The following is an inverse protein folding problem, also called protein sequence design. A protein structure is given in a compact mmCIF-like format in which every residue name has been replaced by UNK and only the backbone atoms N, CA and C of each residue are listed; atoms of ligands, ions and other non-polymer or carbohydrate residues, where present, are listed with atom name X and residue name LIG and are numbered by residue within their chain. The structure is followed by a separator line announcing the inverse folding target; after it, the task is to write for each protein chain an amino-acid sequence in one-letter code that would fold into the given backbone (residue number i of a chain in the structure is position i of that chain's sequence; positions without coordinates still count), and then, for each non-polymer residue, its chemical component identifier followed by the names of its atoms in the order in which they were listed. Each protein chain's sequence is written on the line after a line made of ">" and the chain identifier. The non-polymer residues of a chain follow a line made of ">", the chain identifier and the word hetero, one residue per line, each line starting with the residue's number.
data_IF_759014687481
#
_entry.id   IF_759014687481
#
_cell.length_a   1.000
_cell.length_b   1.000
_cell.length_c   1.000
_cell.angle_alpha   90.00
_cell.angle_beta   90.00
_cell.angle_gamma   90.00
#
_symmetry.space_group_name_H-M   'P 1'
#
loop_
_entity.id
_entity.type
_entity.pdbx_description
1 polymer ?
#
# COMPACT_ATOMS: atom_id res chain seq x y z
N UNK A 1 9.81 36.12 41.81
CA UNK A 1 9.10 36.16 40.61
C UNK A 1 9.93 36.79 39.11
N UNK A 2 10.62 35.67 38.96
CA UNK A 2 10.69 35.78 37.90
C UNK A 2 9.74 36.08 36.54
N UNK A 3 10.29 36.38 35.40
CA UNK A 3 9.73 37.00 34.62
C UNK A 3 10.73 38.03 33.58
N UNK A 4 11.70 37.50 33.19
CA UNK A 4 11.72 37.15 31.41
C UNK A 4 12.00 38.50 30.63
N UNK A 5 13.53 38.68 30.41
CA UNK A 5 14.45 39.26 30.17
C UNK A 5 14.67 38.78 29.11
N UNK A 6 13.95 38.87 27.72
CA UNK A 6 13.73 37.58 26.67
C UNK A 6 14.42 38.74 25.11
N UNK A 7 15.39 39.48 25.56
CA UNK A 7 15.44 40.35 24.24
C UNK A 7 17.38 40.35 24.20
N UNK A 8 17.97 39.80 25.55
CA UNK A 8 19.78 39.89 25.54
C UNK A 8 20.39 38.72 25.21
N UNK A 9 19.72 37.59 25.05
CA UNK A 9 20.32 36.36 24.75
C UNK A 9 20.61 35.89 22.93
N UNK A 10 20.20 37.47 21.96
CA UNK A 10 20.71 36.95 20.70
C UNK A 10 21.88 37.77 20.58
N UNK A 11 22.44 38.64 21.46
CA UNK A 11 23.49 39.34 21.31
C UNK A 11 25.23 38.75 21.60
N UNK A 12 25.14 37.12 21.79
CA UNK A 12 26.22 36.74 21.98
C UNK A 12 26.55 35.07 21.37
N UNK A 13 25.82 35.08 20.10
CA UNK A 13 25.99 34.04 19.15
C UNK A 13 27.07 34.35 18.53
N UNK A 14 28.16 34.30 18.26
CA UNK A 14 29.51 34.19 16.98
C UNK A 14 29.31 32.49 16.69
N UNK A 15 28.01 32.23 15.86
CA UNK A 15 28.80 30.88 14.89
C UNK A 15 27.69 31.34 13.70
N UNK A 16 28.40 32.10 12.80
CA UNK A 16 28.03 32.43 11.49
C UNK A 16 27.86 30.94 11.08
N UNK A 17 26.77 31.19 10.08
CA UNK A 17 26.45 30.35 9.26
C UNK A 17 25.15 29.20 9.26
N UNK A 18 24.54 29.30 8.09
CA UNK A 18 22.97 28.36 8.20
C UNK A 18 22.01 28.71 9.34
N UNK A 19 21.47 30.02 9.29
CA UNK A 19 19.86 29.97 9.91
C UNK A 19 18.95 29.39 8.81
N UNK A 20 18.77 28.55 8.13
CA UNK A 20 17.75 27.96 7.38
C UNK A 20 17.32 26.68 7.54
N UNK A 21 18.42 25.91 8.23
CA UNK A 21 17.78 24.62 8.36
C UNK A 21 17.55 24.34 9.94
N UNK A 22 17.84 25.28 10.82
CA UNK A 22 17.21 25.36 12.03
C UNK A 22 15.38 25.51 12.10
N UNK A 23 15.20 26.16 11.25
CA UNK A 23 13.17 26.73 10.96
C UNK A 23 12.67 25.17 11.14
N UNK A 24 13.14 24.16 9.97
CA UNK A 24 12.37 23.06 9.90
C UNK A 24 12.66 22.08 10.49
N UNK A 25 13.80 21.83 11.55
CA UNK A 25 14.18 20.83 12.89
C UNK A 25 13.22 21.51 13.94
N UNK A 26 12.66 22.43 14.13
CA UNK A 26 11.88 22.89 15.15
C UNK A 26 10.23 22.46 14.73
N UNK A 27 9.66 22.11 13.53
CA UNK A 27 8.54 21.81 13.21
C UNK A 27 7.89 20.74 13.78
N UNK A 28 8.83 19.54 13.33
CA UNK A 28 9.02 17.55 13.84
C UNK A 28 8.98 17.61 15.69
N UNK A 29 9.80 18.55 16.20
CA UNK A 29 9.70 18.22 17.37
C UNK A 29 8.92 18.91 18.58
N UNK A 30 8.14 19.82 18.07
CA UNK A 30 7.13 20.08 19.17
C UNK A 30 6.04 19.79 19.62
N UNK A 31 5.55 18.60 19.28
CA UNK A 31 4.19 18.01 20.39
C UNK A 31 4.91 15.84 20.06
N UNK A 32 4.26 15.70 21.68
CA UNK A 32 5.17 15.23 22.91
C UNK A 32 4.83 13.61 22.33
N UNK A 33 5.43 12.66 23.14
CA UNK A 33 6.35 13.16 24.33
C UNK A 33 7.85 12.44 24.26
N UNK A 34 8.91 12.70 25.09
CA UNK A 34 10.25 12.53 25.20
C UNK A 34 10.96 13.10 24.20
N UNK A 35 11.39 14.32 24.59
CA UNK A 35 12.86 14.85 24.09
C UNK A 35 13.12 16.11 25.11
N UNK A 36 13.71 16.16 26.21
CA UNK A 36 13.98 17.42 26.81
C UNK A 36 14.74 18.06 25.82
N UNK A 37 14.50 19.53 25.42
CA UNK A 37 15.20 20.26 24.92
C UNK A 37 16.59 20.41 25.42
N UNK A 38 17.15 20.33 26.21
CA UNK A 38 18.55 20.39 26.99
C UNK A 38 19.36 19.20 26.24
N UNK A 39 19.28 18.33 25.49
CA UNK A 39 20.08 16.82 25.30
C UNK A 39 20.45 17.22 23.78
N UNK A 40 19.72 18.14 23.20
CA UNK A 40 20.28 18.62 21.77
C UNK A 40 21.35 19.60 21.72
N UNK A 41 21.63 20.12 22.48
CA UNK A 41 22.58 21.28 22.67
C UNK A 41 23.51 20.86 22.72
N UNK A 42 24.39 19.84 23.46
CA UNK A 42 25.70 19.21 23.86
C UNK A 42 26.18 18.24 22.70
N UNK A 43 25.17 17.84 22.37
CA UNK A 43 25.88 17.23 20.96
C UNK A 43 26.22 18.08 20.10
N UNK A 44 25.78 18.84 20.27
CA UNK A 44 26.49 19.75 18.77
C UNK A 44 27.73 21.09 19.04
N UNK A 45 28.28 20.62 19.90
CA UNK A 45 29.70 21.53 20.35
C UNK A 45 31.26 21.25 20.70
N UNK A 46 31.10 19.89 20.69
CA UNK A 46 32.57 19.05 20.56
C UNK A 46 33.29 18.64 19.19
N UNK A 47 34.33 18.79 18.97
CA UNK A 47 35.43 18.09 18.36
C UNK A 47 34.70 17.29 17.21
N UNK A 48 33.90 16.67 17.46
CA UNK A 48 33.59 15.81 16.35
C UNK A 48 32.12 16.09 15.71
N UNK A 49 32.14 17.50 15.28
CA UNK A 49 31.01 18.44 14.09
C UNK A 49 30.21 17.22 13.08
N UNK A 50 31.31 16.78 12.06
CA UNK A 50 31.16 16.59 11.01
C UNK A 50 30.37 15.01 11.45
N UNK A 51 30.65 13.77 12.09
CA UNK A 51 30.27 12.84 11.91
C UNK A 51 28.85 12.90 12.60
N UNK A 52 28.87 13.44 13.90
CA UNK A 52 27.17 13.77 13.87
C UNK A 52 26.35 14.47 13.20
N UNK A 53 26.18 15.45 12.64
CA UNK A 53 25.51 15.98 11.90
C UNK A 53 25.45 14.85 10.94
N UNK A 54 26.32 14.30 10.00
CA UNK A 54 26.02 12.86 9.25
C UNK A 54 24.66 12.41 9.81
N UNK A 55 25.05 12.13 10.63
CA UNK A 55 23.96 10.94 11.40
C UNK A 55 22.76 11.05 12.37
N UNK A 56 22.36 12.82 12.02
CA UNK A 56 21.37 13.32 12.66
C UNK A 56 20.41 13.45 10.96
N UNK A 57 21.46 13.85 9.53
CA UNK A 57 20.98 13.94 8.84
C UNK A 57 20.47 12.36 8.32
N UNK A 58 20.95 11.36 8.57
CA UNK A 58 21.01 9.90 7.74
C UNK A 58 19.25 9.48 8.14
N UNK A 59 19.10 10.15 9.63
CA UNK A 59 17.84 9.47 10.61
C UNK A 59 16.80 10.47 10.19
N UNK A 60 16.47 11.27 9.86
CA UNK A 60 15.54 12.00 9.41
C UNK A 60 15.86 11.65 8.12
N UNK A 61 16.24 11.72 7.08
CA UNK A 61 16.11 10.86 5.29
C UNK A 61 15.31 9.21 5.73
N UNK A 62 15.93 8.60 6.60
CA UNK A 62 15.66 7.20 6.97
C UNK A 62 14.11 7.43 7.43
N UNK A 63 14.00 8.60 7.98
CA UNK A 63 12.33 8.54 8.87
C UNK A 63 11.32 8.87 7.77
N UNK A 64 11.78 9.90 7.12
CA UNK A 64 11.07 10.31 5.95
C UNK A 64 10.53 9.32 4.88
N UNK A 65 11.84 8.59 4.31
CA UNK A 65 11.58 7.55 3.83
C UNK A 65 11.00 6.07 4.31
N UNK A 66 10.84 6.05 5.44
CA UNK A 66 10.34 4.61 5.96
C UNK A 66 8.93 5.02 6.26
N UNK A 67 8.37 6.73 7.01
CA UNK A 67 7.00 6.70 7.29
C UNK A 67 6.58 7.69 6.65
N UNK A 68 7.13 8.39 5.22
CA UNK A 68 6.76 9.54 4.37
C UNK A 68 6.47 9.26 3.19
N UNK A 69 7.42 8.27 2.35
CA UNK A 69 6.77 8.07 1.27
C UNK A 69 6.71 6.03 1.12
N UNK A 70 7.38 5.44 1.97
CA UNK A 70 7.20 3.66 1.81
C UNK A 70 5.41 3.33 2.20
N UNK A 71 4.83 4.08 3.05
CA UNK A 71 3.26 3.47 3.05
C UNK A 71 2.68 4.08 1.87
N UNK A 72 2.78 4.99 1.28
CA UNK A 72 2.43 5.97 -0.33
C UNK A 72 2.98 5.42 -1.41
N UNK A 73 3.70 5.14 -1.38
CA UNK A 73 4.26 4.49 -2.87
C UNK A 73 3.29 3.24 -3.17
N UNK A 74 2.90 3.05 -4.68
CA UNK A 74 2.05 2.09 -5.36
C UNK A 74 2.32 0.97 -5.21
N UNK A 75 1.78 -0.01 -5.36
CA UNK A 75 1.83 -1.50 -4.59
C UNK A 75 2.75 -1.84 -5.86
N UNK A 76 4.12 -2.60 -5.16
CA UNK A 76 5.03 -3.07 -6.48
C UNK A 76 4.54 -4.35 -7.00
N UNK A 77 4.29 -4.64 -8.05
CA UNK A 77 3.61 -5.61 -8.82
C UNK A 77 4.78 -6.21 -9.96
N UNK A 78 5.79 -5.34 -9.98
CA UNK A 78 6.84 -5.35 -10.80
C UNK A 78 7.89 -6.68 -10.91
N UNK A 79 7.77 -7.70 -9.43
CA UNK A 79 8.04 -8.99 -9.29
C UNK A 79 7.14 -10.01 -9.32
N UNK A 80 5.62 -9.72 -9.32
CA UNK A 80 4.60 -10.65 -9.34
C UNK A 80 4.79 -11.67 -10.37
N UNK A 81 4.67 -13.37 -9.42
CA UNK A 81 4.88 -14.22 -10.01
C UNK A 81 3.28 -14.47 -10.59
N UNK A 82 2.68 -14.72 -12.03
CA UNK A 82 1.90 -14.73 -13.08
C UNK A 82 1.35 -16.41 -12.78
N UNK A 83 0.44 -16.70 -12.84
CA UNK A 83 0.25 -18.85 -13.05
C UNK A 83 -1.11 -18.37 -13.14
N UNK A 84 -1.30 -19.11 -14.58
CA UNK A 84 -2.52 -19.53 -15.09
C UNK A 84 -3.15 -21.04 -15.18
N UNK A 85 -3.56 -21.74 -14.67
CA UNK A 85 -3.66 -22.77 -14.95
C UNK A 85 -5.41 -22.99 -15.14
N UNK A 86 -5.86 -23.12 -16.76
CA UNK A 86 -6.74 -23.10 -17.61
C UNK A 86 -7.01 -24.51 -18.10
N UNK A 87 -8.03 -25.15 -18.09
CA UNK A 87 -8.81 -26.10 -18.19
C UNK A 87 -8.69 -26.35 -19.75
N UNK A 88 -8.37 -25.30 -21.03
CA UNK A 88 -8.62 -25.33 -22.55
C UNK A 88 -7.08 -24.00 -22.99
N UNK A 89 -7.37 -24.64 -24.54
CA UNK A 89 -6.90 -23.35 -25.23
C UNK A 89 -7.48 -22.20 -25.35
N UNK A 90 -8.35 -21.72 -25.28
CA UNK A 90 -9.58 -20.55 -25.45
C UNK A 90 -9.84 -20.23 -24.44
N UNK A 91 -9.54 -18.90 -24.03
CA UNK A 91 -9.53 -18.02 -22.88
C UNK A 91 -8.39 -17.49 -22.23
N UNK A 92 -7.07 -18.01 -22.93
CA UNK A 92 -6.07 -17.78 -22.33
C UNK A 92 -6.24 -16.00 -22.39
N UNK A 93 -6.33 -15.47 -23.80
CA UNK A 93 -5.86 -13.73 -23.63
C UNK A 93 -7.00 -13.52 -22.87
N UNK A 94 -8.41 -13.57 -22.88
CA UNK A 94 -9.08 -13.14 -21.90
C UNK A 94 -8.70 -13.48 -20.08
N UNK A 95 -8.15 -14.76 -19.89
CA UNK A 95 -7.57 -14.61 -18.67
C UNK A 95 -6.53 -13.93 -18.23
N UNK A 96 -5.37 -13.69 -19.56
CA UNK A 96 -4.40 -12.68 -19.28
C UNK A 96 -5.07 -11.19 -18.95
N UNK A 97 -6.62 -10.67 -19.78
CA UNK A 97 -7.04 -9.73 -19.55
C UNK A 97 -7.27 -9.54 -18.04
N UNK A 98 -7.77 -10.80 -17.22
CA UNK A 98 -7.82 -10.66 -16.04
C UNK A 98 -7.08 -10.47 -15.04
N UNK A 99 -6.03 -11.28 -15.43
CA UNK A 99 -5.00 -10.71 -14.46
C UNK A 99 -3.96 -9.46 -14.50
N UNK A 100 -4.28 -9.26 -16.10
CA UNK A 100 -3.84 -7.36 -15.75
C UNK A 100 -4.70 -6.01 -15.26
N UNK A 101 -5.86 -7.13 -15.42
CA UNK A 101 -6.63 -5.93 -15.17
C UNK A 101 -7.09 -5.70 -13.02
N UNK A 102 -6.43 -7.52 -12.59
CA UNK A 102 -6.04 -7.04 -11.43
C UNK A 102 -4.98 -6.56 -10.48
N UNK A 103 -3.65 -6.69 -11.58
CA UNK A 103 -2.32 -6.13 -11.65
C UNK A 103 -2.98 -4.71 -11.22
N UNK A 104 -3.67 -4.15 -12.54
CA UNK A 104 -3.87 -2.77 -12.31
C UNK A 104 -4.45 -1.61 -11.18
N UNK A 105 -5.00 -2.62 -10.73
CA UNK A 105 -6.24 -2.31 -9.34
C UNK A 105 -5.36 -2.11 -8.10
N UNK A 106 -4.41 -3.39 -8.01
CA UNK A 106 -3.44 -3.86 -6.88
C UNK A 106 -2.47 -2.96 -6.94
N UNK A 107 -1.96 -2.17 -8.04
CA UNK A 107 -1.23 -0.72 -7.87
C UNK A 107 -1.91 0.03 -6.74
N UNK A 108 -2.99 0.72 -6.44
CA UNK A 108 -3.84 1.33 -5.47
C UNK A 108 -3.61 0.95 -4.06
N UNK A 109 -3.13 -0.81 -3.94
CA UNK A 109 -2.76 -1.17 -2.50
C UNK A 109 -0.96 -0.78 -1.67
N UNK A 110 -1.41 1.10 -1.48
CA UNK A 110 -0.08 1.42 -1.30
C UNK A 110 0.73 1.00 -0.01
N UNK A 111 2.15 1.17 -0.21
CA UNK A 111 2.80 0.50 0.54
C UNK A 111 2.97 -1.03 0.93
N UNK A 112 2.41 -2.33 0.15
CA UNK A 112 2.15 -3.27 -0.17
C UNK A 112 3.43 -3.84 -1.44
N UNK A 113 3.60 -4.91 -1.67
CA UNK A 113 3.97 -5.99 -2.37
C UNK A 113 3.12 -6.90 -3.27
N UNK A 114 3.05 -7.25 -4.23
CA UNK A 114 2.28 -8.83 -4.97
C UNK A 114 3.18 -9.29 -5.34
N UNK A 115 3.15 -10.81 -4.49
CA UNK A 115 4.22 -11.74 -4.78
C UNK A 115 3.51 -12.43 -5.62
N UNK A 116 2.31 -12.91 -5.76
CA UNK A 116 1.87 -13.55 -7.02
C UNK A 116 0.18 -13.25 -7.75
N UNK A 117 -0.09 -13.43 -8.85
CA UNK A 117 -1.79 -13.66 -9.08
C UNK A 117 -1.52 -15.14 -9.79
N UNK A 118 -2.81 -15.79 -9.48
CA UNK A 118 -3.08 -17.32 -10.09
C UNK A 118 -4.45 -17.19 -10.35
N UNK A 119 -4.67 -17.30 -11.30
CA UNK A 119 -5.89 -17.97 -11.70
C UNK A 119 -5.86 -19.64 -11.83
N UNK A 120 -7.02 -20.80 -11.35
CA UNK A 120 -7.05 -21.60 -11.28
C UNK A 120 -8.57 -22.04 -11.71
N UNK A 121 -8.92 -22.37 -13.01
CA UNK A 121 -10.12 -22.85 -13.43
C UNK A 121 -10.65 -23.35 -12.22
N UNK A 122 -10.62 -24.64 -12.08
CA UNK A 122 -11.27 -25.71 -10.92
C UNK A 122 -11.73 -24.94 -9.61
N UNK A 123 -10.60 -24.47 -8.66
CA UNK A 123 -10.98 -23.43 -7.93
C UNK A 123 -11.97 -22.10 -7.86
N UNK A 124 -11.71 -21.20 -9.03
CA UNK A 124 -12.76 -20.55 -9.49
C UNK A 124 -14.23 -20.96 -9.14
N UNK A 125 -14.48 -22.08 -10.35
CA UNK A 125 -15.65 -22.89 -10.94
C UNK A 125 -16.30 -23.66 -9.03
N UNK A 126 -15.26 -23.91 -8.60
CA UNK A 126 -15.57 -24.21 -6.92
C UNK A 126 -16.50 -23.23 -6.80
N UNK A 127 -15.58 -22.21 -6.19
CA UNK A 127 -16.06 -20.79 -5.30
C UNK A 127 -17.44 -20.08 -5.95
N UNK A 128 -18.06 -20.53 -7.51
CA UNK A 128 -18.56 -19.59 -8.14
C UNK A 128 -20.11 -20.74 -7.93
N UNK A 129 -19.66 -21.79 -7.62
CA UNK A 129 -21.15 -22.66 -7.52
C UNK A 129 -21.24 -22.83 -5.76
N UNK A 130 -20.45 -22.57 -5.15
CA UNK A 130 -20.27 -21.97 -3.48
C UNK A 130 -21.23 -20.81 -3.64
N UNK A 131 -21.02 -19.87 -4.03
CA UNK A 131 -21.30 -18.63 -3.89
C UNK A 131 -23.47 -18.34 -4.83
N UNK A 132 -23.38 -19.05 -5.98
CA UNK A 132 -24.65 -19.84 -6.48
C UNK A 132 -25.43 -20.14 -5.72
N UNK A 133 -25.24 -21.35 -4.69
CA UNK A 133 -25.72 -21.97 -3.93
C UNK A 133 -25.86 -21.51 -2.48
N UNK A 134 -25.51 -20.45 -1.86
CA UNK A 134 -25.64 -19.42 -0.79
C UNK A 134 -26.51 -18.45 -1.36
N UNK A 135 -26.89 -18.01 -2.35
CA UNK A 135 -27.95 -17.33 -3.51
C UNK A 135 -29.27 -17.86 -3.51
N UNK A 136 -29.33 -18.89 -4.16
CA UNK A 136 -30.19 -20.13 -4.13
C UNK A 136 -31.42 -20.27 -2.99
N UNK A 137 -30.63 -19.78 -1.60
CA UNK A 137 -31.06 -20.46 -0.34
C UNK A 137 -31.11 -19.25 0.42
N UNK A 138 -31.59 -17.75 -0.45
CA UNK A 138 -31.85 -16.73 0.36
C UNK A 138 -31.41 -15.50 0.82
N UNK A 139 -29.50 -16.11 0.13
CA UNK A 139 -28.23 -14.90 0.51
C UNK A 139 -28.04 -14.01 -0.80
N UNK A 140 -28.13 -13.03 -0.60
CA UNK A 140 -27.70 -11.93 -1.55
C UNK A 140 -26.50 -11.09 -1.43
N UNK A 141 -25.16 -11.79 -2.49
CA UNK A 141 -24.10 -11.27 -2.41
C UNK A 141 -23.72 -10.51 -3.89
N UNK A 142 -22.84 -9.29 -3.92
CA UNK A 142 -21.87 -8.90 -4.90
C UNK A 142 -21.77 -9.52 -6.42
N UNK A 143 -21.32 -10.54 -5.99
CA UNK A 143 -20.79 -12.04 -6.60
C UNK A 143 -22.27 -12.41 -7.36
N UNK A 144 -22.99 -13.04 -6.73
CA UNK A 144 -24.51 -13.47 -6.61
C UNK A 144 -25.24 -13.01 -7.60
N UNK A 145 -25.34 -11.62 -7.47
CA UNK A 145 -25.62 -10.54 -9.07
C UNK A 145 -24.91 -10.82 -9.97
N UNK A 146 -23.87 -10.40 -10.08
CA UNK A 146 -22.79 -10.68 -11.35
C UNK A 146 -22.98 -11.84 -11.93
N UNK A 147 -23.30 -12.86 -10.95
CA UNK A 147 -23.36 -13.97 -11.79
C UNK A 147 -24.24 -14.28 -12.23
N UNK A 148 -26.10 -13.34 -12.22
CA UNK A 148 -26.90 -13.16 -12.33
C UNK A 148 -27.00 -12.76 -13.98
N UNK A 149 -26.23 -11.35 -13.66
CA UNK A 149 -26.22 -10.93 -14.92
C UNK A 149 -25.15 -11.09 -15.47
N UNK A 150 -24.45 -11.44 -15.70
CA UNK A 150 -22.98 -11.45 -16.49
C UNK A 150 -23.13 -13.35 -17.10
N UNK A 151 -23.56 -13.97 -16.07
CA UNK A 151 -23.76 -15.67 -15.76
C UNK A 151 -22.69 -16.14 -15.67
N UNK A 152 -22.32 -17.12 -15.26
CA UNK A 152 -21.60 -17.91 -14.35
C UNK A 152 -20.17 -18.30 -14.87
N UNK A 153 -19.97 -18.68 -16.29
CA UNK A 153 -19.03 -18.84 -17.09
C UNK A 153 -18.33 -17.30 -17.64
N UNK A 154 -18.67 -16.14 -16.72
CA UNK A 154 -18.15 -14.69 -17.50
C UNK A 154 -17.86 -14.04 -16.59
N UNK A 155 -18.00 -14.94 -14.62
CA UNK A 155 -17.76 -14.85 -13.53
C UNK A 155 -16.04 -15.37 -13.14
N UNK A 156 -14.95 -14.79 -12.68
CA UNK A 156 -13.87 -15.26 -12.45
C UNK A 156 -13.19 -14.94 -11.21
N UNK A 157 -12.62 -15.68 -10.29
CA UNK A 157 -11.80 -15.47 -9.36
C UNK A 157 -10.05 -15.57 -9.23
N UNK A 158 -9.56 -14.44 -9.93
CA UNK A 158 -8.05 -14.78 -9.43
C UNK A 158 -7.32 -14.42 -8.22
N UNK A 159 -6.43 -15.46 -7.53
CA UNK A 159 -6.08 -15.28 -6.06
C UNK A 159 -4.98 -14.45 -6.58
N UNK A 160 -4.58 -13.68 -5.68
CA UNK A 160 -3.10 -12.82 -5.35
C UNK A 160 -2.56 -13.27 -3.77
N UNK A 161 -1.10 -13.18 -4.10
CA UNK A 161 -0.36 -12.97 -2.75
C UNK A 161 -0.09 -11.99 -2.54
N UNK A 162 -0.60 -11.17 -1.13
CA UNK A 162 0.10 -9.53 -1.23
C UNK A 162 0.82 -9.70 -0.10
N UNK A 163 1.67 -9.13 0.04
CA UNK A 163 2.63 -8.65 1.59
C UNK A 163 2.69 -7.23 1.85
N UNK A 164 1.78 -6.41 3.08
CA UNK A 164 1.95 -5.27 3.24
C UNK A 164 2.83 -5.01 4.53
N UNK A 165 3.72 -3.59 4.53
CA UNK A 165 3.85 -3.70 5.98
C UNK A 165 3.46 -3.18 6.94
N UNK A 166 3.92 -3.35 8.22
CA UNK A 166 2.61 -3.19 9.19
C UNK A 166 1.59 -1.73 9.67
N UNK A 167 1.00 -1.67 9.55
CA UNK A 167 0.32 -0.67 9.95
C UNK A 167 -0.74 -0.99 8.81
N UNK A 168 -0.45 -1.33 7.69
CA UNK A 168 -1.88 -1.21 6.39
C UNK A 168 -1.95 -2.95 6.81
N UNK A 169 -3.19 -3.43 7.27
CA UNK A 169 -3.90 -4.82 6.93
C UNK A 169 -2.75 -6.13 6.95
N UNK A 170 -2.22 -6.23 8.45
CA UNK A 170 -0.51 -6.95 8.43
C UNK A 170 -1.14 -8.62 8.50
N UNK A 171 -1.44 -8.89 7.30
CA UNK A 171 -1.17 -10.69 7.12
C UNK A 171 -0.78 -11.12 5.76
N UNK A 172 -0.11 -11.91 5.78
CA UNK A 172 -0.02 -12.57 3.97
C UNK A 172 -1.46 -12.76 3.58
N UNK A 173 -2.07 -12.09 2.54
CA UNK A 173 -3.09 -12.68 2.05
C UNK A 173 -3.17 -13.87 1.07
N UNK A 174 -2.86 -15.42 1.67
CA UNK A 174 -2.18 -16.55 1.05
C UNK A 174 -3.79 -16.67 0.28
N UNK A 175 -4.16 -16.52 -0.68
CA UNK A 175 -5.77 -17.13 -1.35
C UNK A 175 -6.45 -16.02 -1.52
N UNK A 176 -6.16 -14.73 -0.64
CA UNK A 176 -7.39 -13.76 -0.89
C UNK A 176 -7.90 -13.42 -2.35
N UNK A 177 -8.71 -12.76 -3.30
CA UNK A 177 -8.66 -12.50 -4.19
C UNK A 177 -9.60 -11.47 -5.02
N UNK A 178 -9.84 -11.64 -6.13
CA UNK A 178 -10.71 -10.71 -6.53
C UNK A 178 -12.00 -10.54 -7.97
N UNK A 179 -13.04 -10.48 -7.52
CA UNK A 179 -14.03 -11.03 -8.35
C UNK A 179 -14.43 -10.19 -9.91
N UNK A 180 -14.10 -10.83 -11.03
CA UNK A 180 -14.40 -10.34 -12.19
C UNK A 180 -15.50 -10.42 -13.12
N UNK A 181 -16.57 -9.91 -13.25
CA UNK A 181 -16.84 -10.31 -14.46
C UNK A 181 -16.31 -9.76 -15.90
N UNK A 182 -16.66 -10.34 -17.60
CA UNK A 182 -16.20 -10.75 -18.65
C UNK A 182 -17.00 -9.66 -19.33
N UNK A 183 -17.09 -8.03 -19.39
CA UNK A 183 -18.07 -7.64 -19.99
C UNK A 183 -16.70 -6.52 -20.97
N UNK A 184 -16.64 -6.67 -21.60
CA UNK A 184 -15.38 -5.94 -22.80
C UNK A 184 -16.19 -4.81 -23.30
N UNK A 185 -17.67 -4.36 -23.74
CA UNK A 185 -18.02 -3.12 -24.04
C UNK A 185 -18.36 -2.42 -23.18
N UNK A 186 -18.09 -2.56 -21.79
CA UNK A 186 -18.34 -1.82 -20.71
C UNK A 186 -17.05 -0.71 -20.38
N UNK A 187 -18.08 0.49 -20.60
CA UNK A 187 -16.67 1.68 -19.93
C UNK A 187 -16.40 1.55 -18.53
N UNK A 188 -16.45 0.56 -17.82
CA UNK A 188 -16.34 0.25 -16.39
C UNK A 188 -14.97 -1.15 -16.81
N UNK A 189 -14.99 -1.54 -17.75
CA UNK A 189 -13.80 -2.78 -17.86
C UNK A 189 -12.74 -2.25 -17.98
N UNK A 190 -11.41 -2.88 -17.01
CA UNK A 190 -9.88 -2.95 -17.21
C UNK A 190 -9.88 -4.35 -18.15
N UNK A 191 -9.47 -3.95 -19.56
CA UNK A 191 -8.86 -5.36 -20.29
C UNK A 191 -9.82 -5.73 -20.84
N UNK A 192 -11.29 -5.51 -20.36
CA UNK A 192 -12.62 -6.67 -20.59
C UNK A 192 -13.41 -6.93 -19.49
N UNK A 193 -12.26 -6.71 -18.07
CA UNK A 193 -13.05 -7.28 -17.44
C UNK A 193 -13.31 -6.01 -16.21
N UNK A 194 -14.92 -6.07 -15.61
CA UNK A 194 -15.47 -5.41 -14.51
C UNK A 194 -14.88 -6.25 -13.08
N UNK A 195 -14.44 -5.48 -12.09
CA UNK A 195 -14.21 -5.42 -10.78
C UNK A 195 -15.68 -5.68 -10.39
N UNK A 196 -16.02 -6.75 -9.87
CA UNK A 196 -17.19 -6.70 -8.45
C UNK A 196 -16.41 -6.68 -7.23
N UNK A 197 -16.02 -7.53 -6.39
CA UNK A 197 -15.57 -7.23 -5.59
C UNK A 197 -14.24 -8.05 -4.75
N UNK A 198 -13.70 -7.83 -3.82
CA UNK A 198 -12.94 -8.55 -3.62
C UNK A 198 -12.77 -9.50 -1.95
N UNK A 199 -12.24 -10.90 -2.04
CA UNK A 199 -12.11 -11.19 -0.50
C UNK A 199 -12.27 -12.62 -1.44
N UNK A 200 -11.56 -13.42 -0.21
CA UNK A 200 -12.20 -14.82 0.43
C UNK A 200 -10.92 -15.04 1.48
#
# INVERSE_FOLDING_TARGET
>A
MRGFEALDVFRRSRCWGYPVILRYVSCFITHPPYASAKRVREVLCGPQKKMKAITVALVCVAGAYWFGYLPFRPADVSHAQISINATGESNKSQIDGAVKADLARLKSWNGCRVDAVRYDAKRSATLLAAEHDVTASGGSSSISTAIDEYGMDNVIYPSNDISCRAGSQNSSQDGWGSWYAWNPGSARAEHGWIFIDEGY
#
